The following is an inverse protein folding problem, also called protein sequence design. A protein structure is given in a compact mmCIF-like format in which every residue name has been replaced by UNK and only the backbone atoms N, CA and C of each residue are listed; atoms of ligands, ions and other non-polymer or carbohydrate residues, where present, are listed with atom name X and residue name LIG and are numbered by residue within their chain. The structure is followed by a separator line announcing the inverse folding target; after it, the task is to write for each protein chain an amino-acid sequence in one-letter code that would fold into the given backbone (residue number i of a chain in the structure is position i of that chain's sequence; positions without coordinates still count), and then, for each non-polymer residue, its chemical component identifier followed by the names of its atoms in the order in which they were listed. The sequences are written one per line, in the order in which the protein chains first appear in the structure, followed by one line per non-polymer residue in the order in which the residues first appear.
data_IF_548854868434
#
_entry.id   IF_548854868434
#
_cell.length_a   1.000
_cell.length_b   1.000
_cell.length_c   1.000
_cell.angle_alpha   90.00
_cell.angle_beta   90.00
_cell.angle_gamma   90.00
#
_symmetry.space_group_name_H-M   'P 1'
#
loop_
_entity.id
_entity.type
_entity.pdbx_description
1 polymer ?
#
# COMPACT_ATOMS: atom_id res chain seq x y z
N UNK A 1 -26.16 17.21 7.65
CA UNK A 1 -25.59 17.04 8.99
C UNK A 1 -24.02 18.02 8.92
N UNK A 2 -24.23 19.36 9.60
CA UNK A 2 -23.09 19.63 9.85
C UNK A 2 -21.77 19.26 10.21
N UNK A 3 -20.91 18.89 9.06
CA UNK A 3 -19.79 18.34 9.58
C UNK A 3 -18.42 18.92 10.71
N UNK A 4 -18.48 19.01 11.65
CA UNK A 4 -17.75 19.81 12.95
C UNK A 4 -15.96 19.49 12.63
N UNK A 5 -15.29 20.85 12.60
CA UNK A 5 -14.08 20.36 13.01
C UNK A 5 -13.58 20.30 13.73
N UNK A 6 -12.72 19.29 13.98
CA UNK A 6 -12.14 18.46 14.75
C UNK A 6 -10.86 18.29 14.66
N UNK A 7 -9.92 18.75 14.27
CA UNK A 7 -8.69 18.53 13.73
C UNK A 7 -7.99 20.28 13.62
N UNK A 8 -6.66 20.39 14.48
CA UNK A 8 -5.87 20.87 14.38
C UNK A 8 -4.29 20.77 14.64
N UNK A 9 -3.80 21.90 14.43
CA UNK A 9 -2.10 21.85 14.71
C UNK A 9 -2.05 22.82 15.87
N UNK A 10 -0.64 22.40 16.73
CA UNK A 10 -0.81 23.46 17.62
C UNK A 10 0.97 23.96 18.15
N UNK A 11 1.58 23.59 16.79
CA UNK A 11 2.97 24.38 16.54
C UNK A 11 2.53 25.68 15.46
N UNK A 12 1.75 26.19 15.39
CA UNK A 12 1.53 27.54 15.02
C UNK A 12 0.47 27.15 13.34
N UNK A 13 0.84 28.57 12.32
CA UNK A 13 -0.40 28.28 11.33
C UNK A 13 0.17 27.48 10.09
N UNK A 14 1.73 26.99 10.32
CA UNK A 14 2.46 26.23 9.41
C UNK A 14 2.92 24.91 10.17
N UNK A 15 1.92 24.51 10.88
CA UNK A 15 2.80 23.98 12.36
C UNK A 15 2.48 22.01 11.69
N UNK A 16 3.24 21.03 11.72
CA UNK A 16 2.84 20.02 11.73
C UNK A 16 2.79 19.29 12.96
N UNK A 17 2.12 19.39 13.72
CA UNK A 17 1.96 18.43 15.02
C UNK A 17 0.77 18.47 15.44
N UNK A 18 -0.35 17.71 14.64
CA UNK A 18 -1.90 17.49 14.43
C UNK A 18 -2.44 17.02 15.84
N UNK A 19 -3.38 17.57 16.42
CA UNK A 19 -4.39 16.91 17.52
C UNK A 19 -5.69 16.89 16.84
N UNK A 20 -6.27 15.34 17.18
CA UNK A 20 -7.95 15.52 17.21
C UNK A 20 -8.29 15.90 18.54
N UNK A 21 -9.37 16.51 18.62
CA UNK A 21 -10.00 17.18 19.47
C UNK A 21 -11.22 15.82 20.00
N UNK A 22 -10.76 15.28 21.49
CA UNK A 22 -12.10 14.23 22.01
C UNK A 22 -13.36 14.55 21.87
N UNK A 23 -13.89 13.57 21.72
CA UNK A 23 -15.61 13.62 21.72
C UNK A 23 -15.78 14.25 23.56
N UNK A 24 -15.72 13.45 24.15
CA UNK A 24 -15.53 13.80 25.73
C UNK A 24 -14.72 15.20 26.05
N UNK A 25 -16.33 15.87 26.78
CA UNK A 25 -15.73 17.20 26.75
C UNK A 25 -15.03 17.81 27.78
N UNK A 26 -14.43 16.89 28.68
CA UNK A 26 -13.67 16.87 29.71
C UNK A 26 -11.65 16.90 29.05
N UNK A 27 -12.00 15.76 28.46
CA UNK A 27 -10.54 15.53 27.83
C UNK A 27 -10.28 16.80 26.70
N UNK A 28 -11.33 17.04 26.06
CA UNK A 28 -11.27 18.53 25.69
C UNK A 28 -10.80 19.64 25.91
N UNK A 29 -11.24 19.93 27.01
CA UNK A 29 -11.28 20.98 27.80
C UNK A 29 -9.79 20.82 28.62
N UNK A 30 -9.09 19.66 29.01
CA UNK A 30 -8.09 18.87 29.26
C UNK A 30 -6.88 19.47 28.32
N UNK A 31 -7.31 19.15 26.44
CA UNK A 31 -6.45 19.05 25.62
C UNK A 31 -6.55 21.01 25.26
N UNK A 32 -7.33 21.39 25.68
CA UNK A 32 -6.72 23.38 25.53
C UNK A 32 -5.73 23.62 26.75
N UNK A 33 -6.23 22.83 27.98
CA UNK A 33 -5.89 24.04 28.70
C UNK A 33 -4.22 23.25 28.86
N UNK A 34 -3.57 22.42 28.21
CA UNK A 34 -2.32 21.60 28.00
C UNK A 34 -1.91 22.43 26.82
N UNK A 35 -2.31 22.95 25.64
CA UNK A 35 -2.27 23.76 24.87
C UNK A 35 -2.28 24.89 24.67
N UNK A 36 -1.57 25.63 25.63
CA UNK A 36 -1.77 27.46 25.84
C UNK A 36 -1.70 28.21 24.58
N UNK A 37 -1.17 27.90 23.90
CA UNK A 37 0.19 28.25 22.52
C UNK A 37 -1.71 28.99 21.90
N UNK A 38 -2.41 28.00 22.26
CA UNK A 38 -3.70 27.82 20.99
C UNK A 38 -3.50 26.64 19.95
N UNK A 39 -4.73 26.99 18.86
CA UNK A 39 -4.83 25.87 18.04
C UNK A 39 -5.16 26.50 16.96
N UNK A 40 -4.55 25.82 15.79
CA UNK A 40 -4.68 26.49 14.37
C UNK A 40 -4.95 25.02 13.24
N UNK A 41 -5.55 26.04 12.18
CA UNK A 41 -5.88 25.38 11.04
C UNK A 41 -4.93 25.66 9.63
N UNK A 42 -4.29 24.31 9.85
CA UNK A 42 -2.58 24.35 9.36
C UNK A 42 -2.64 24.69 7.92
N UNK A 43 -1.66 25.18 7.03
CA UNK A 43 -1.43 25.51 5.90
C UNK A 43 -0.99 24.13 5.42
N UNK A 44 -0.01 23.27 6.35
CA UNK A 44 0.42 21.75 5.64
C UNK A 44 -0.83 21.01 5.11
N UNK A 45 -2.22 21.11 6.13
CA UNK A 45 -3.03 20.23 5.55
C UNK A 45 -4.37 20.92 4.46
N UNK A 46 -3.72 22.00 3.73
CA UNK A 46 -4.37 22.86 3.17
C UNK A 46 -5.55 23.76 3.66
N UNK A 47 -5.63 24.32 4.93
CA UNK A 47 -5.86 25.13 5.91
C UNK A 47 -5.53 26.48 5.58
N UNK A 48 -6.35 27.06 6.36
CA UNK A 48 -6.40 28.72 5.74
C UNK A 48 -4.95 29.57 6.98
N UNK A 49 -4.03 28.65 7.77
CA UNK A 49 -3.30 29.38 8.80
C UNK A 49 -3.73 29.88 10.05
N UNK A 50 -5.19 30.01 10.01
CA UNK A 50 -5.98 30.66 11.17
C UNK A 50 -6.36 30.06 12.64
N UNK A 51 -5.86 30.91 13.46
CA UNK A 51 -6.05 30.56 14.86
C UNK A 51 -7.78 30.06 15.17
N UNK A 52 -7.44 28.88 15.74
CA UNK A 52 -9.11 28.31 16.05
C UNK A 52 -9.12 28.24 17.36
N UNK A 53 -10.48 28.52 18.02
CA UNK A 53 -11.21 28.70 18.80
C UNK A 53 -11.86 27.11 19.48
N UNK A 54 -11.59 26.85 20.91
CA UNK A 54 -11.93 25.73 21.39
C UNK A 54 -13.44 26.19 21.80
N UNK A 55 -14.97 25.32 21.43
CA UNK A 55 -15.58 25.70 21.80
C UNK A 55 -15.82 24.68 23.37
N UNK A 56 -17.01 25.25 23.78
CA UNK A 56 -16.59 24.89 25.12
C UNK A 56 -17.96 24.21 25.69
N UNK A 57 -18.70 24.60 24.76
CA UNK A 57 -20.10 23.53 24.66
C UNK A 57 -20.59 22.81 24.25
N UNK A 58 -19.82 22.27 23.02
CA UNK A 58 -19.54 21.07 21.86
C UNK A 58 -18.11 20.85 21.59
N UNK A 59 -17.54 20.23 22.13
CA UNK A 59 -16.27 19.91 21.39
C UNK A 59 -15.51 20.12 19.82
N UNK A 60 -15.53 20.93 19.44
CA UNK A 60 -15.39 21.82 18.19
C UNK A 60 -14.44 22.54 18.05
N UNK A 61 -13.70 22.73 17.00
CA UNK A 61 -12.86 23.85 16.90
C UNK A 61 -13.59 25.07 15.67
N UNK A 62 -13.23 26.17 15.81
CA UNK A 62 -14.17 27.21 15.23
C UNK A 62 -12.99 28.03 14.93
N UNK A 63 -13.20 28.37 13.34
CA UNK A 63 -12.31 29.49 12.79
C UNK A 63 -12.91 31.02 13.55
N UNK A 64 -11.92 32.02 13.63
CA UNK A 64 -12.43 33.35 13.82
C UNK A 64 -13.84 34.03 12.53
N UNK A 65 -14.63 34.66 12.91
CA UNK A 65 -14.79 35.85 11.78
C UNK A 65 -15.28 34.95 10.67
N UNK A 66 -15.47 35.82 9.55
CA UNK A 66 -15.57 35.21 8.31
C UNK A 66 -14.56 35.03 7.36
N UNK A 67 -13.70 33.66 8.25
CA UNK A 67 -12.63 32.59 7.88
C UNK A 67 -13.28 32.16 6.45
N UNK A 68 -12.34 32.50 5.00
CA UNK A 68 -12.46 31.74 4.18
C UNK A 68 -11.54 30.51 4.01
N UNK A 69 -12.03 29.41 4.67
CA UNK A 69 -11.18 28.26 4.40
C UNK A 69 -12.05 27.01 3.80
N UNK A 70 -11.15 26.12 3.06
CA UNK A 70 -11.66 25.23 2.49
C UNK A 70 -12.62 23.58 4.16
N UNK A 71 -12.11 24.29 5.21
CA UNK A 71 -12.85 23.35 6.33
C UNK A 71 -14.03 23.70 6.80
N UNK A 72 -14.29 25.38 6.44
CA UNK A 72 -15.29 26.11 6.80
C UNK A 72 -17.04 25.06 6.05
N UNK A 73 -17.45 24.74 7.34
CA UNK A 73 -19.06 24.01 6.25
C UNK A 73 -18.32 22.64 6.23
N UNK A 74 -17.06 21.91 5.74
CA UNK A 74 -16.64 20.76 5.29
C UNK A 74 -15.62 20.51 6.58
N UNK A 75 -15.84 20.35 7.39
CA UNK A 75 -15.06 19.41 9.01
C UNK A 75 -14.46 18.26 8.73
N UNK A 76 -15.30 17.57 8.28
CA UNK A 76 -15.36 16.21 7.55
C UNK A 76 -14.12 15.93 6.99
N UNK A 77 -13.33 16.61 5.65
CA UNK A 77 -12.54 17.07 5.14
C UNK A 77 -11.53 16.98 5.59
N UNK A 78 -11.15 17.16 6.77
CA UNK A 78 -10.12 17.56 7.95
C UNK A 78 -9.35 16.58 8.18
N UNK A 79 -10.17 15.68 8.28
CA UNK A 79 -9.51 14.23 9.08
C UNK A 79 -9.19 13.47 7.53
N UNK A 80 -9.01 13.42 6.47
CA UNK A 80 -7.87 12.98 5.36
C UNK A 80 -7.03 13.63 5.77
N UNK A 81 -7.16 15.20 4.91
CA UNK A 81 -6.07 15.89 5.21
C UNK A 81 -5.02 16.23 6.17
N UNK A 82 -5.16 16.31 7.47
CA UNK A 82 -4.08 15.86 8.05
C UNK A 82 -3.81 14.61 8.44
N UNK A 83 -3.89 13.82 8.03
CA UNK A 83 -3.61 12.26 8.29
C UNK A 83 -2.21 12.62 8.01
N UNK A 84 -1.27 12.66 6.65
CA UNK A 84 -0.34 12.64 6.43
C UNK A 84 0.84 13.35 7.16
N UNK A 85 0.11 14.32 8.43
CA UNK A 85 1.26 15.00 9.36
C UNK A 85 1.57 13.93 9.94
N UNK A 86 0.60 13.35 10.57
CA UNK A 86 0.63 11.92 11.64
C UNK A 86 1.90 10.94 11.21
N UNK A 87 1.65 10.94 9.92
CA UNK A 87 2.68 9.89 9.38
C UNK A 87 4.07 10.64 9.22
N UNK A 88 4.06 12.03 8.74
CA UNK A 88 5.51 12.42 8.87
C UNK A 88 6.20 12.78 10.03
N UNK A 89 5.37 12.92 11.14
CA UNK A 89 6.13 13.16 12.43
C UNK A 89 6.69 12.09 12.80
N UNK A 90 5.89 11.04 12.59
CA UNK A 90 6.35 9.59 13.21
C UNK A 90 7.69 8.89 12.20
N UNK A 91 7.18 9.33 10.60
CA UNK A 91 8.50 8.52 10.09
C UNK A 91 10.05 9.94 10.34
N UNK A 92 9.63 10.94 10.13
CA UNK A 92 10.73 12.01 10.78
C UNK A 92 11.52 11.61 11.86
N UNK A 93 10.70 11.34 13.21
CA UNK A 93 11.61 11.57 14.30
C UNK A 93 11.97 9.81 13.99
N UNK A 94 11.68 8.88 13.98
CA UNK A 94 12.13 7.56 13.33
C UNK A 94 13.32 7.42 12.66
N UNK A 95 13.41 8.51 11.52
CA UNK A 95 14.72 8.54 10.64
C UNK A 95 15.87 9.23 11.15
N UNK A 96 15.30 10.70 11.94
CA UNK A 96 16.30 11.51 12.39
C UNK A 96 16.43 10.71 14.08
N UNK A 97 16.43 10.04 14.42
CA UNK A 97 16.46 8.82 15.65
C UNK A 97 17.60 7.81 15.25
N UNK A 98 17.82 7.88 13.83
CA UNK A 98 18.55 6.91 13.53
C UNK A 98 20.24 7.34 12.65
N UNK A 99 19.97 9.08 12.85
CA UNK A 99 21.16 9.61 12.43
C UNK A 99 20.73 10.16 11.01
N UNK A 100 20.14 9.93 10.21
CA UNK A 100 19.37 10.25 8.90
C UNK A 100 19.26 11.81 8.95
N UNK A 101 19.04 12.35 7.82
CA UNK A 101 18.61 14.05 7.15
C UNK A 101 17.69 13.75 6.35
N UNK A 102 16.13 13.09 6.44
CA UNK A 102 15.07 12.72 5.73
C UNK A 102 14.82 14.38 5.18
N UNK A 103 14.40 14.32 3.27
CA UNK A 103 14.17 15.38 2.85
C UNK A 103 12.55 14.55 2.87
N UNK A 104 11.56 15.68 3.36
CA UNK A 104 9.95 15.28 2.67
C UNK A 104 9.14 15.88 1.84
N UNK A 105 8.43 15.83 1.39
CA UNK A 105 7.65 16.37 0.61
C UNK A 105 6.57 15.29 0.26
N UNK A 106 5.44 16.42 0.47
CA UNK A 106 4.25 15.91 -0.09
C UNK A 106 3.57 15.21 -1.20
N UNK A 107 2.83 14.58 -1.31
CA UNK A 107 1.99 13.81 -2.37
C UNK A 107 0.34 14.11 -2.39
N UNK A 108 0.51 15.28 -3.32
CA UNK A 108 -1.03 15.65 -3.89
C UNK A 108 -1.55 13.71 -4.30
N UNK A 109 -3.24 14.05 -3.63
CA UNK A 109 -3.88 13.16 -4.28
C UNK A 109 -5.22 13.66 -4.19
N UNK A 110 -5.97 13.43 -5.38
CA UNK A 110 -7.23 13.53 -5.94
C UNK A 110 -8.45 13.45 -4.44
N UNK A 111 -8.20 12.63 -3.85
CA UNK A 111 -9.12 11.78 -2.89
C UNK A 111 -8.89 12.88 -1.28
N UNK A 112 -8.28 14.41 -1.45
CA UNK A 112 -7.54 14.74 -0.06
C UNK A 112 -6.54 14.00 0.80
N UNK A 113 -6.41 12.69 0.63
CA UNK A 113 -5.22 11.31 1.23
C UNK A 113 -4.29 12.25 0.99
N UNK A 114 -2.96 13.00 1.46
CA UNK A 114 -1.95 13.07 0.76
C UNK A 114 -1.12 12.29 1.16
N UNK A 115 0.09 11.73 0.24
CA UNK A 115 0.80 10.60 0.73
C UNK A 115 2.60 11.42 0.90
N UNK A 116 3.53 10.54 1.57
CA UNK A 116 4.11 11.08 1.75
C UNK A 116 5.55 10.67 0.82
N UNK A 117 6.76 11.30 0.33
CA UNK A 117 7.69 10.69 -0.22
C UNK A 117 8.71 11.69 0.67
N UNK A 118 9.63 10.51 0.93
CA UNK A 118 10.83 10.64 2.03
C UNK A 118 12.45 10.31 1.41
N UNK A 119 13.02 11.35 0.71
CA UNK A 119 14.18 10.87 0.34
C UNK A 119 15.16 11.13 1.64
N UNK A 120 15.98 10.24 1.44
CA UNK A 120 17.53 10.40 2.29
C UNK A 120 18.79 9.67 1.45
N UNK A 121 19.49 10.92 1.07
CA UNK A 121 19.91 11.07 -0.48
C UNK A 121 21.88 10.69 0.28
N UNK A 122 21.98 10.60 1.40
CA UNK A 122 23.12 10.05 2.17
C UNK A 122 22.91 8.50 2.17
N UNK A 123 22.06 7.84 1.74
CA UNK A 123 22.00 6.01 1.57
C UNK A 123 21.37 5.72 0.46
N UNK A 124 21.25 7.03 -0.78
CA UNK A 124 20.60 6.65 -1.68
C UNK A 124 19.30 6.27 -1.72
N UNK A 125 18.09 6.13 -0.42
CA UNK A 125 17.17 5.51 -0.03
C UNK A 125 15.85 6.23 -0.94
N UNK A 126 14.65 5.94 -0.81
CA UNK A 126 13.61 6.26 -0.68
C UNK A 126 12.43 5.68 -0.28
N UNK A 127 11.89 6.38 0.48
CA UNK A 127 10.31 5.77 1.24
C UNK A 127 9.18 6.55 0.83
N UNK A 128 8.36 5.84 0.01
CA UNK A 128 6.83 6.05 0.02
C UNK A 128 6.19 5.51 0.79
N UNK A 129 5.07 6.61 1.72
CA UNK A 129 3.97 6.45 2.48
C UNK A 129 2.46 6.58 1.31
N UNK A 130 2.34 5.52 1.21
CA UNK A 130 0.93 5.79 0.34
C UNK A 130 -0.28 5.41 1.06
N UNK A 131 -0.80 7.26 1.27
CA UNK A 131 -2.50 7.16 2.37
C UNK A 131 -3.41 6.81 1.12
N UNK A 132 -3.28 6.86 -0.42
CA UNK A 132 -4.48 6.79 -0.94
C UNK A 132 -4.35 5.44 -1.60
N UNK A 133 -5.38 5.10 -2.16
CA UNK A 133 -5.67 3.94 -3.28
C UNK A 133 -4.64 4.80 -4.48
N UNK A 134 -3.95 4.15 -5.33
CA UNK A 134 -3.54 4.87 -6.23
C UNK A 134 -4.03 2.97 -7.64
N UNK A 135 -4.24 3.24 -9.05
CA UNK A 135 -4.13 2.69 -10.18
C UNK A 135 -2.77 1.59 -9.93
N UNK A 136 -3.38 0.60 -10.63
CA UNK A 136 -1.57 -0.28 -11.05
C UNK A 136 -0.73 0.63 -11.71
N UNK A 137 -1.49 0.83 -12.89
CA UNK A 137 -0.33 1.79 -13.94
C UNK A 137 0.13 2.43 -13.48
N UNK A 138 -0.49 3.81 -12.48
CA UNK A 138 0.10 5.27 -12.22
C UNK A 138 1.06 4.73 -10.83
N UNK A 139 0.65 3.34 -10.24
CA UNK A 139 1.70 2.95 -8.85
C UNK A 139 3.10 2.56 -9.30
N UNK A 140 3.01 1.50 -10.72
CA UNK A 140 4.30 1.09 -11.48
C UNK A 140 4.81 2.04 -12.02
N UNK A 141 4.42 3.45 -12.61
CA UNK A 141 5.07 4.45 -13.29
C UNK A 141 5.76 5.08 -12.58
N UNK A 142 5.10 5.30 -11.12
CA UNK A 142 5.64 6.33 -9.88
C UNK A 142 6.70 5.41 -9.15
N UNK A 143 6.89 3.61 -8.86
CA UNK A 143 7.86 2.90 -8.63
C UNK A 143 9.04 2.82 -9.77
N UNK A 144 8.63 3.10 -11.20
CA UNK A 144 10.05 2.99 -11.49
C UNK A 144 10.67 4.20 -12.40
N UNK A 145 9.90 5.40 -12.41
CA UNK A 145 10.67 6.93 -12.26
C UNK A 145 11.14 6.57 -10.55
N UNK A 146 10.99 6.59 -9.75
CA UNK A 146 11.82 6.36 -7.90
C UNK A 146 13.00 5.63 -8.21
N UNK A 147 12.97 4.34 -8.39
CA UNK A 147 14.06 3.46 -9.18
C UNK A 147 15.16 3.79 -9.87
N UNK A 148 14.70 4.60 -10.53
CA UNK A 148 15.71 5.54 -11.77
C UNK A 148 16.41 6.34 -10.47
N UNK A 149 15.95 6.88 -9.90
CA UNK A 149 16.73 8.06 -9.08
C UNK A 149 16.92 7.36 -7.63
N UNK A 150 16.89 6.75 -7.08
CA UNK A 150 17.05 5.99 -5.67
C UNK A 150 17.85 4.60 -6.06
N UNK A 151 19.02 4.44 -5.07
CA UNK A 151 19.22 2.74 -5.03
C UNK A 151 18.25 1.77 -4.75
N UNK A 152 17.23 1.76 -3.63
CA UNK A 152 16.63 1.32 -3.08
C UNK A 152 15.14 2.26 -2.90
N UNK A 153 13.77 1.78 -2.88
CA UNK A 153 12.96 2.33 -2.84
C UNK A 153 11.97 1.53 -2.26
N UNK A 154 11.36 1.85 -1.13
CA UNK A 154 10.30 1.12 -0.08
C UNK A 154 9.18 2.15 0.11
N UNK A 155 8.08 1.00 -0.35
CA UNK A 155 6.55 1.36 -0.02
C UNK A 155 6.03 1.04 1.33
N UNK A 156 5.41 2.25 1.73
CA UNK A 156 4.77 1.72 2.95
C UNK A 156 3.13 2.28 2.44
N UNK A 157 2.27 0.62 2.95
CA UNK A 157 0.66 1.19 2.02
C UNK A 157 -0.13 1.18 3.22
N UNK A 158 -0.80 2.55 3.52
CA UNK A 158 -1.82 2.43 4.79
C UNK A 158 -2.94 1.96 3.88
N UNK A 159 -4.03 1.93 4.76
CA UNK A 159 -5.34 1.28 4.96
C UNK A 159 -6.00 1.36 3.26
N UNK A 160 -5.89 2.21 3.14
CA UNK A 160 -6.34 2.75 1.81
C UNK A 160 -5.99 2.34 0.28
N UNK A 161 -4.25 1.70 0.78
CA UNK A 161 -3.88 1.18 -0.52
C UNK A 161 -3.30 -0.18 -0.42
N UNK A 162 -3.94 -1.10 0.00
CA UNK A 162 -4.10 -2.57 0.42
C UNK A 162 -3.71 -3.39 -0.76
N UNK A 163 -4.59 -3.01 -1.93
CA UNK A 163 -4.27 -3.59 -3.20
C UNK A 163 -3.05 -3.59 -4.04
N UNK A 164 -2.71 -2.46 -3.78
CA UNK A 164 -1.05 -2.31 -4.04
C UNK A 164 0.17 -2.76 -3.31
N UNK A 165 -0.57 -2.84 -2.23
CA UNK A 165 0.53 -4.09 -1.52
C UNK A 165 0.37 -5.55 -1.79
N UNK A 166 -1.26 -5.66 -2.13
CA UNK A 166 -1.05 -7.18 -2.67
C UNK A 166 -0.40 -7.42 -3.83
N UNK A 167 -0.40 -6.33 -4.70
CA UNK A 167 0.41 -6.61 -5.78
C UNK A 167 1.50 -6.82 -5.96
N UNK A 168 2.31 -5.95 -5.02
CA UNK A 168 3.98 -5.84 -4.46
C UNK A 168 4.02 -7.17 -4.05
N UNK A 169 3.65 -7.80 -2.80
CA UNK A 169 3.60 -9.08 -2.26
C UNK A 169 3.27 -10.10 -3.60
N UNK A 170 2.43 -10.44 -4.83
CA UNK A 170 2.79 -10.94 -5.68
C UNK A 170 4.18 -10.68 -6.58
N UNK A 171 4.58 -9.63 -6.45
CA UNK A 171 5.84 -9.69 -7.49
C UNK A 171 7.04 -9.69 -6.76
N UNK A 172 7.52 -9.01 -5.61
CA UNK A 172 8.33 -8.66 -4.49
C UNK A 172 8.64 -10.43 -3.45
N UNK A 173 7.42 -11.07 -3.40
CA UNK A 173 7.10 -11.73 -2.11
C UNK A 173 6.82 -10.86 -0.55
N UNK A 174 7.30 -10.02 -0.38
CA UNK A 174 6.85 -8.69 0.68
C UNK A 174 6.27 -7.70 0.35
N UNK A 175 5.32 -6.89 1.18
CA UNK A 175 5.09 -5.45 1.40
C UNK A 175 5.09 -5.23 2.70
N UNK A 176 4.28 -3.80 2.64
CA UNK A 176 4.98 -3.17 4.29
C UNK A 176 3.57 -2.32 4.54
N UNK A 177 2.96 -2.88 4.96
CA UNK A 177 1.60 -2.19 5.38
C UNK A 177 2.43 -0.85 6.58
N UNK A 178 1.35 -0.26 6.77
CA UNK A 178 1.39 1.14 7.97
C UNK A 178 0.41 1.66 8.26
N UNK A 179 0.17 1.28 10.32
CA UNK A 179 -1.04 1.87 10.31
C UNK A 179 -0.51 3.06 11.59
N UNK A 180 -1.49 3.62 12.11
CA UNK A 180 -0.94 4.24 13.11
C UNK A 180 -1.21 3.63 14.85
N UNK A 181 -0.62 3.73 15.70
CA UNK A 181 -0.74 3.42 17.00
C UNK A 181 -0.44 4.50 17.95
N UNK A 182 -0.93 4.01 19.28
CA UNK A 182 -1.27 5.62 20.34
C UNK A 182 0.13 6.45 20.13
N UNK A 183 1.05 6.18 20.01
CA UNK A 183 2.52 6.62 20.01
C UNK A 183 3.07 6.57 18.83
N UNK A 184 2.71 6.06 17.98
CA UNK A 184 3.44 6.14 16.73
C UNK A 184 3.08 5.63 15.13
N UNK A 185 3.96 4.94 14.81
CA UNK A 185 3.61 4.07 14.08
C UNK A 185 3.74 2.30 13.63
N UNK A 186 3.12 1.73 13.39
CA UNK A 186 3.33 0.36 13.13
C UNK A 186 3.46 -0.09 11.37
N UNK A 187 4.34 -1.27 11.14
CA UNK A 187 4.92 -1.71 10.31
C UNK A 187 4.06 -2.83 10.26
N UNK A 188 3.42 -3.59 9.27
CA UNK A 188 2.84 -4.91 8.93
C UNK A 188 4.00 -5.30 7.56
N UNK A 189 4.76 -6.53 8.03
CA UNK A 189 5.54 -7.09 7.21
C UNK A 189 4.25 -8.05 6.33
N UNK A 190 4.10 -8.09 5.35
CA UNK A 190 2.89 -9.06 4.49
C UNK A 190 3.40 -10.06 3.73
N UNK A 191 3.38 -11.33 3.83
CA UNK A 191 3.67 -12.49 3.15
C UNK A 191 3.03 -13.10 1.97
N UNK A 192 3.41 -13.88 1.04
CA UNK A 192 2.67 -14.61 -0.01
C UNK A 192 1.75 -15.68 0.61
N UNK A 193 1.71 -15.96 2.01
CA UNK A 193 0.86 -16.55 2.58
C UNK A 193 -0.30 -15.99 3.32
N UNK A 194 -0.33 -14.91 3.32
CA UNK A 194 -1.32 -13.67 3.67
C UNK A 194 -1.10 -12.88 5.01
N UNK A 195 -0.22 -13.86 5.59
CA UNK A 195 0.20 -13.78 6.87
C UNK A 195 0.52 -12.28 7.19
N UNK A 196 0.55 -11.34 8.16
CA UNK A 196 0.80 -10.06 8.50
C UNK A 196 1.50 -10.30 10.15
N UNK A 197 2.79 -9.60 10.15
CA UNK A 197 3.92 -9.95 11.45
C UNK A 197 3.71 -7.77 11.73
N UNK A 198 2.96 -7.21 12.27
CA UNK A 198 2.91 -5.90 12.94
C UNK A 198 4.05 -5.92 13.80
N UNK A 199 4.72 -4.94 13.90
CA UNK A 199 6.01 -4.37 14.36
C UNK A 199 6.37 -2.74 14.29
N UNK A 200 6.60 -2.48 15.82
CA UNK A 200 6.82 -0.46 15.90
C UNK A 200 7.55 -0.08 14.90
N UNK A 201 7.42 0.61 14.16
CA UNK A 201 8.23 1.28 13.12
C UNK A 201 9.87 1.81 13.98
N UNK A 202 9.99 1.75 15.18
CA UNK A 202 11.10 1.93 15.52
C UNK A 202 11.95 0.59 16.06
N UNK A 203 11.12 -0.25 15.70
CA UNK A 203 11.97 -2.12 15.26
C UNK A 203 12.28 -2.28 14.19
N UNK A 204 12.16 -1.25 12.82
CA UNK A 204 12.85 -0.97 11.66
C UNK A 204 14.05 -0.20 11.26
N UNK A 205 15.08 -0.41 10.71
CA UNK A 205 16.05 0.18 10.35
C UNK A 205 16.02 0.27 8.86
N UNK A 206 16.33 1.82 8.64
CA UNK A 206 16.80 2.44 7.30
C UNK A 206 18.28 1.60 7.01
N UNK A 207 18.66 1.17 6.35
CA UNK A 207 19.85 0.93 5.91
C UNK A 207 20.36 1.17 4.50
N UNK A 208 21.99 0.93 4.03
CA UNK A 208 22.31 1.29 2.91
C UNK A 208 21.62 0.19 1.89
N UNK A 209 21.60 -1.01 2.61
CA UNK A 209 20.97 -2.26 1.39
C UNK A 209 19.08 -2.47 1.66
N UNK A 210 19.00 -1.14 1.76
CA UNK A 210 17.31 -1.03 1.96
C UNK A 210 16.64 -0.64 3.01
N UNK A 211 15.75 -1.10 3.49
CA UNK A 211 14.51 -1.32 4.51
C UNK A 211 14.98 -2.57 5.07
N UNK A 212 15.23 -2.72 6.62
CA UNK A 212 15.02 -3.90 7.16
C UNK A 212 14.03 -3.64 8.06
N UNK A 213 13.01 -4.72 8.28
CA UNK A 213 11.96 -4.91 8.91
C UNK A 213 11.87 -6.51 9.86
N UNK A 214 11.50 -6.27 10.92
CA UNK A 214 11.90 -8.00 11.44
C UNK A 214 10.67 -9.05 10.93
N UNK A 215 10.49 -9.85 10.23
CA UNK A 215 9.99 -10.49 9.57
C UNK A 215 9.94 -10.56 7.94
N UNK A 216 10.35 -9.26 7.40
CA UNK A 216 11.04 -9.53 5.78
C UNK A 216 11.60 -10.42 5.38
N UNK A 217 12.79 -10.98 6.11
CA UNK A 217 13.60 -12.25 5.33
C UNK A 217 13.23 -13.59 5.13
N UNK A 218 12.29 -13.23 6.10
CA UNK A 218 11.56 -15.11 6.15
C UNK A 218 10.25 -14.71 5.13
N UNK A 219 9.61 -14.00 5.45
CA UNK A 219 8.58 -13.45 4.18
C UNK A 219 9.23 -13.88 2.52
N UNK A 220 10.37 -13.17 2.21
CA UNK A 220 10.85 -13.46 1.18
C UNK A 220 11.66 -14.98 0.91
N UNK A 221 12.14 -15.15 1.93
CA UNK A 221 12.74 -16.67 1.84
C UNK A 221 11.41 -17.83 1.37
N UNK A 222 9.97 -17.81 2.32
CA UNK A 222 8.75 -18.00 1.82
C UNK A 222 8.66 -18.08 0.16
N UNK A 223 8.37 -17.01 0.18
CA UNK A 223 7.89 -16.66 -1.77
C UNK A 223 8.92 -17.52 -2.51
N UNK A 224 10.40 -17.55 -2.31
CA UNK A 224 11.28 -17.95 -2.95
C UNK A 224 11.02 -19.16 -3.12
N UNK A 225 10.74 -19.73 -2.02
CA UNK A 225 10.75 -21.54 -1.54
C UNK A 225 9.24 -21.69 -2.55
N UNK A 226 8.12 -20.62 -2.46
CA UNK A 226 6.66 -21.09 -3.14
C UNK A 226 7.19 -20.51 -4.94
N UNK A 227 8.01 -20.33 -4.98
CA UNK A 227 8.21 -20.08 -6.68
C UNK A 227 9.17 -20.99 -7.27
N UNK A 228 10.12 -21.62 -6.34
CA UNK A 228 10.54 -22.83 -7.06
C UNK A 228 10.14 -23.89 -6.81
N UNK A 229 8.97 -24.38 -5.91
CA UNK A 229 7.92 -25.44 -5.82
C UNK A 229 7.02 -25.12 -7.09
N UNK A 230 6.53 -24.05 -7.48
CA UNK A 230 6.04 -23.60 -9.06
C UNK A 230 6.81 -24.23 -9.80
N UNK A 231 8.12 -23.66 -10.13
CA UNK A 231 8.64 -23.74 -11.08
C UNK A 231 9.29 -25.40 -11.21
N UNK A 232 9.39 -26.06 -10.48
CA UNK A 232 9.68 -27.67 -10.49
C UNK A 232 8.24 -28.30 -10.72
N UNK A 233 6.98 -27.94 -10.12
CA UNK A 233 5.78 -28.40 -10.82
C UNK A 233 5.31 -28.29 -12.33
N UNK A 234 6.11 -26.82 -13.09
CA UNK A 234 5.73 -26.60 -14.35
C UNK A 234 6.67 -27.77 -15.31
N UNK A 235 7.98 -27.86 -14.41
CA UNK A 235 9.07 -28.70 -15.56
C UNK A 235 8.88 -30.33 -15.40
N UNK A 236 7.94 -29.87 -14.33
CA UNK A 236 7.54 -31.83 -13.85
C UNK A 236 5.98 -31.93 -15.18
N UNK A 237 5.46 -30.85 -15.16
CA UNK A 237 4.05 -31.22 -16.37
C UNK A 237 4.56 -30.94 -17.85
N UNK A 238 4.97 -30.05 -17.89
CA UNK A 238 6.35 -29.88 -19.58
C UNK A 238 6.95 -31.25 -19.76
N UNK A 239 7.65 -32.26 -19.13
CA UNK A 239 8.31 -33.35 -19.35
C UNK A 239 7.49 -34.59 -19.31
N UNK A 240 6.18 -34.38 -18.38
CA UNK A 240 5.13 -35.38 -19.00
C UNK A 240 4.29 -35.08 -20.14
N UNK A 241 4.05 -34.12 -20.05
CA UNK A 241 3.49 -33.59 -21.88
C UNK A 241 4.14 -33.85 -22.91
N UNK A 242 5.59 -33.68 -22.71
CA UNK A 242 6.45 -34.27 -24.07
C UNK A 242 6.50 -35.69 -24.08
N UNK A 243 6.49 -36.41 -22.96
CA UNK A 243 6.63 -38.03 -22.96
C UNK A 243 5.36 -38.36 -23.72
N UNK A 244 3.86 -37.79 -23.38
CA UNK A 244 2.89 -38.20 -23.63
C UNK A 244 2.62 -37.87 -25.44
N UNK A 245 3.39 -36.56 -26.00
CA UNK A 245 3.03 -36.10 -27.42
C UNK A 245 4.59 -37.12 -27.91
N UNK A 246 4.98 -37.58 -27.43
CA UNK A 246 6.60 -38.69 -28.32
C UNK A 246 6.00 -40.03 -28.37
N UNK A 247 4.51 -40.67 -27.96
CA UNK A 247 4.47 -42.47 -27.82
C UNK A 247 2.80 -42.39 -28.92
N UNK A 248 2.79 -43.46 -29.27
CA UNK A 248 4.01 -44.80 -30.38
C UNK A 248 2.90 -43.95 -31.70
N UNK A 249 4.46 -43.50 -32.66
CA UNK A 249 3.89 -43.69 -34.33
C UNK A 249 3.86 -45.34 -34.44
N UNK A 250 2.40 -45.57 -34.86
CA UNK A 250 2.16 -46.98 -35.26
C UNK A 250 2.43 -46.81 -36.54
N UNK A 251 3.62 -46.96 -37.03
CA UNK A 251 4.77 -47.53 -38.49
C UNK A 251 4.44 -49.21 -38.26
N UNK A 252 3.33 -49.95 -37.90
CA UNK A 252 3.03 -50.66 -38.15
C UNK A 252 2.78 -51.14 -39.48
N UNK A 253 4.04 -51.61 -40.25
CA UNK A 253 3.91 -51.99 -41.65
C UNK A 253 3.32 -53.22 -42.28
N UNK A 254 2.19 -53.63 -42.25
CA UNK A 254 1.54 -54.40 -42.68
C UNK A 254 2.09 -54.81 -44.11
N UNK A 255 2.37 -55.61 -44.21
CA UNK A 255 2.63 -55.99 -45.79
C UNK A 255 1.83 -56.87 -46.29
N UNK A 256 1.86 -56.60 -48.04
CA UNK A 256 1.18 -56.78 -48.71
C UNK A 256 0.98 -58.59 -48.88
N UNK A 257 -0.13 -59.01 -49.00
CA UNK A 257 -0.35 -60.61 -49.65
C UNK A 257 -1.78 -60.55 -50.16
N UNK A 258 -1.15 -60.32 -51.66
CA UNK A 258 -2.21 -60.55 -52.70
C UNK A 258 -2.80 -62.06 -52.52
N UNK A 259 -4.35 -62.20 -52.89
CA UNK A 259 -4.94 -63.05 -52.77
C UNK A 259 -6.35 -63.32 -54.01
N UNK A 260 -6.36 -63.62 -55.04
CA UNK A 260 -7.56 -63.31 -56.20
C UNK A 260 -9.01 -64.02 -55.41
N UNK A 261 -9.75 -62.85 -55.90
CA UNK A 261 -11.26 -63.56 -56.46
C UNK A 261 -12.42 -64.54 -55.92
N UNK A 262 -13.22 -63.57 -55.43
CA UNK A 262 -14.51 -63.65 -56.48
C UNK A 262 -15.63 -62.79 -55.88
N UNK A 263 -16.50 -63.00 -56.76
CA UNK A 263 -17.76 -61.80 -56.60
C UNK A 263 -19.15 -62.07 -55.95
N UNK A 264 -19.94 -60.90 -55.66
CA UNK A 264 -21.09 -60.70 -55.35
C UNK A 264 -22.47 -61.78 -54.78
N UNK A 265 -23.14 -61.20 -53.81
CA UNK A 265 -24.36 -61.18 -54.35
C UNK A 265 -25.05 -59.69 -54.27
N UNK A 266 -26.22 -59.16 -54.57
CA UNK A 266 -26.53 -57.97 -54.41
C UNK A 266 -27.45 -57.58 -53.58
N UNK A 267 -27.38 -56.11 -53.16
CA UNK A 267 -27.82 -55.10 -52.53
C UNK A 267 -29.68 -55.78 -51.74
N UNK A 268 -29.90 -54.78 -50.36
CA UNK A 268 -30.75 -54.15 -50.11
C UNK A 268 -30.86 -52.96 -49.24
N UNK A 269 -31.47 -51.84 -49.34
CA UNK A 269 -31.44 -50.58 -48.89
C UNK A 269 -32.68 -50.22 -47.79
N UNK A 270 -32.26 -49.52 -46.78
CA UNK A 270 -32.88 -48.66 -45.90
C UNK A 270 -34.17 -49.23 -45.10
N UNK A 271 -34.54 -48.36 -44.06
CA UNK A 271 -34.45 -46.76 -43.61
C UNK A 271 -33.86 -46.38 -42.61
N UNK A 272 -33.69 -44.83 -42.79
CA UNK A 272 -33.47 -43.53 -41.23
C UNK A 272 -34.74 -43.22 -40.53
N UNK A 273 -35.02 -43.31 -39.59
CA UNK A 273 -35.76 -42.82 -39.41
C UNK A 273 -35.50 -41.16 -38.90
N UNK A 274 -37.06 -40.64 -39.23
CA UNK A 274 -36.62 -39.51 -38.45
C UNK A 274 -37.53 -39.38 -37.14
#
# INVERSE_FOLDING_TARGET
MSSELRWAVTDGPAGTSPVVLPEEAAAARALGSHHGSGFWCSREAGGCGGRLALDGARPRFRHGGDARCRFTGRGSDAAPAYEHLRYQRAVAAWLTGQGHRPRMEKVPDAGCRTGLHVAVDEVGQAVEVQLSALPDTSWRARDDRLRQRFRHVTWLYGPAAEVAGDTEVAVRGVAYAVRRHNTGLLVGVRDVAGGTRWVRLGACRLTADGFAAPGAAEARALHARRAAERQEAARRAARCAARAAQGPSLSGRVQAASGTGDPAPPLQPLPFPG
#
